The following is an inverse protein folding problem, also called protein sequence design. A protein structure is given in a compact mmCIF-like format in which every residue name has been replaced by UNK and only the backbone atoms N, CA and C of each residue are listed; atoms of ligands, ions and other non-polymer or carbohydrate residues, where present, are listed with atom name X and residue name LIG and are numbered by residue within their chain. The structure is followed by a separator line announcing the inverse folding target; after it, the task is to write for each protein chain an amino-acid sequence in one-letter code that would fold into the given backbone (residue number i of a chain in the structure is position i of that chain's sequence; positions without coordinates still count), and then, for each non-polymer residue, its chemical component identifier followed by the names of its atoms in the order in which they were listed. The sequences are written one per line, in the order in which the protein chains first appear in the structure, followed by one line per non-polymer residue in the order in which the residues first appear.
data_IF_850601803474
#
_entry.id   IF_850601803474
#
_cell.length_a   1.000
_cell.length_b   1.000
_cell.length_c   1.000
_cell.angle_alpha   90.00
_cell.angle_beta   90.00
_cell.angle_gamma   90.00
#
_symmetry.space_group_name_H-M   'P 1'
#
loop_
_entity.id
_entity.type
_entity.pdbx_description
1 polymer ?
#
# COMPACT_ATOMS: atom_id res chain seq x y z
N UNK A 1 7.84 17.08 14.56
CA UNK A 1 7.27 16.36 14.56
C UNK A 1 5.87 17.13 13.52
N UNK A 2 5.57 16.69 12.69
CA UNK A 2 4.88 17.26 11.04
C UNK A 2 2.88 16.86 11.73
N UNK A 3 2.06 17.72 11.53
CA UNK A 3 0.76 17.68 11.61
C UNK A 3 0.17 17.30 10.51
N UNK A 4 -0.78 16.31 10.40
CA UNK A 4 -1.85 16.23 9.71
C UNK A 4 -2.64 15.78 9.60
N UNK A 5 -3.97 16.15 8.64
CA UNK A 5 -5.09 15.55 8.71
C UNK A 5 -5.53 14.58 7.45
N UNK A 6 -6.97 13.53 7.40
CA UNK A 6 -7.57 13.14 6.41
C UNK A 6 -8.78 13.65 5.94
N UNK A 7 -8.70 13.63 5.14
CA UNK A 7 -9.86 14.12 4.29
C UNK A 7 -10.54 12.93 2.87
N UNK A 8 -11.03 12.11 3.67
CA UNK A 8 -11.71 10.89 3.22
C UNK A 8 -13.25 10.30 3.68
N UNK A 9 -13.95 10.48 3.00
CA UNK A 9 -15.45 9.83 3.08
C UNK A 9 -15.74 8.47 3.34
N UNK A 10 -14.29 7.41 2.92
CA UNK A 10 -14.30 6.12 3.16
C UNK A 10 -13.97 6.28 4.78
N UNK A 11 -14.75 5.44 5.17
CA UNK A 11 -14.38 5.23 6.55
C UNK A 11 -13.29 4.29 7.11
N UNK A 12 -13.04 2.92 6.05
CA UNK A 12 -12.02 2.15 5.54
C UNK A 12 -10.94 2.23 4.97
N UNK A 13 -10.49 3.31 4.51
CA UNK A 13 -9.24 4.49 4.18
C UNK A 13 -9.13 5.21 5.47
N UNK A 14 -10.20 5.85 5.81
CA UNK A 14 -9.79 6.68 6.95
C UNK A 14 -9.11 5.96 8.18
N UNK A 15 -9.52 5.11 8.67
CA UNK A 15 -9.13 3.93 9.51
C UNK A 15 -7.98 3.37 9.38
N UNK A 16 -7.51 2.73 8.08
CA UNK A 16 -6.21 2.49 7.49
C UNK A 16 -5.28 3.33 7.50
N UNK A 17 -5.65 4.66 7.46
CA UNK A 17 -4.38 6.05 7.13
C UNK A 17 -4.27 5.92 8.90
N UNK A 18 -5.28 6.24 9.79
CA UNK A 18 -4.77 6.75 11.09
C UNK A 18 -3.74 5.69 11.84
N UNK A 19 -4.31 4.42 11.36
CA UNK A 19 -3.12 3.38 12.08
C UNK A 19 -1.76 3.79 11.09
N UNK A 20 -1.20 3.58 9.71
CA UNK A 20 -0.29 4.58 9.65
C UNK A 20 0.48 5.31 10.38
N UNK A 21 -0.30 6.48 10.49
CA UNK A 21 -0.15 7.78 11.11
C UNK A 21 0.62 6.90 12.17
N UNK A 22 -0.32 6.24 13.28
CA UNK A 22 -0.18 6.31 14.86
C UNK A 22 1.29 5.48 14.68
N UNK A 23 1.41 4.56 13.59
CA UNK A 23 2.83 4.03 13.58
C UNK A 23 4.00 4.66 13.05
N UNK A 24 3.78 5.95 12.56
CA UNK A 24 5.02 6.81 12.44
C UNK A 24 5.30 8.25 13.45
N UNK A 25 5.94 7.91 14.15
CA UNK A 25 6.56 8.55 15.51
C UNK A 25 6.74 10.26 14.54
N UNK A 26 7.10 10.28 13.93
CA UNK A 26 7.03 12.06 13.25
C UNK A 26 5.93 12.61 12.81
N UNK A 27 4.52 12.00 12.21
CA UNK A 27 3.40 12.52 12.52
C UNK A 27 2.37 12.81 13.68
N UNK A 28 1.75 13.46 13.54
CA UNK A 28 0.61 13.94 14.41
C UNK A 28 -0.53 13.84 13.93
N UNK A 29 -1.88 12.96 13.81
CA UNK A 29 -2.99 13.00 13.34
C UNK A 29 -3.79 14.33 14.14
N UNK A 30 -3.77 15.57 13.68
CA UNK A 30 -4.83 16.35 13.95
C UNK A 30 -6.67 16.31 13.98
N UNK A 31 -7.13 15.96 12.65
CA UNK A 31 -8.15 15.71 12.50
C UNK A 31 -8.77 15.18 11.36
N UNK A 32 -9.83 13.84 10.86
CA UNK A 32 -10.25 13.52 10.38
C UNK A 32 -11.19 14.02 9.76
N UNK A 33 -11.32 14.11 8.33
CA UNK A 33 -12.62 14.77 7.70
C UNK A 33 -13.47 13.97 6.87
N UNK A 34 -14.72 13.62 6.55
CA UNK A 34 -15.52 12.46 5.58
C UNK A 34 -15.87 13.90 4.05
N UNK A 35 -15.49 15.03 4.52
CA UNK A 35 -15.85 15.69 3.15
C UNK A 35 -14.99 16.76 3.33
N UNK A 36 -14.91 17.58 2.13
CA UNK A 36 -13.70 18.55 1.89
C UNK A 36 -14.54 20.08 2.29
N UNK A 37 -15.60 20.23 2.25
CA UNK A 37 -16.02 21.85 3.25
C UNK A 37 -15.66 21.96 4.64
N UNK A 38 -15.92 20.64 5.75
CA UNK A 38 -15.38 20.78 6.68
C UNK A 38 -13.98 21.10 6.74
N UNK A 39 -13.03 20.06 6.25
CA UNK A 39 -11.44 20.47 6.00
C UNK A 39 -11.32 21.78 5.69
N UNK A 40 -11.56 22.82 4.46
CA UNK A 40 -11.63 23.81 4.49
C UNK A 40 -11.64 24.72 5.39
N UNK A 41 -12.84 24.51 6.21
CA UNK A 41 -13.58 25.62 7.29
C UNK A 41 -12.35 25.38 8.58
N UNK A 42 -11.90 23.94 8.52
CA UNK A 42 -10.99 23.83 9.85
C UNK A 42 -9.68 24.24 9.67
N UNK A 43 -9.38 24.08 8.17
CA UNK A 43 -8.06 24.89 7.77
C UNK A 43 -7.89 26.62 7.83
N UNK A 44 -8.81 27.12 7.53
CA UNK A 44 -9.39 28.77 8.02
C UNK A 44 -9.00 28.94 8.82
N UNK A 45 -9.44 28.52 10.26
CA UNK A 45 -9.38 28.55 11.41
C UNK A 45 -8.31 27.78 12.63
N UNK A 46 -7.73 26.90 12.16
CA UNK A 46 -6.84 26.12 12.70
C UNK A 46 -5.84 27.36 13.00
N UNK A 47 -5.32 26.88 14.15
CA UNK A 47 -3.93 27.76 14.95
C UNK A 47 -3.00 26.78 14.67
N UNK A 48 -3.17 25.58 14.71
CA UNK A 48 -1.98 24.92 14.31
C UNK A 48 -1.47 24.66 12.65
N UNK A 49 -0.42 24.36 12.81
CA UNK A 49 -0.23 24.47 11.59
C UNK A 49 -0.44 23.15 10.70
N UNK A 50 -0.93 22.89 9.51
CA UNK A 50 -1.08 21.45 9.11
C UNK A 50 0.07 21.48 8.18
N UNK A 51 0.90 20.16 8.30
CA UNK A 51 2.16 20.23 7.58
C UNK A 51 1.51 19.01 6.18
N UNK A 52 0.40 18.18 6.53
CA UNK A 52 0.53 17.20 5.62
C UNK A 52 -1.26 16.93 5.13
N UNK A 53 -1.61 16.77 4.26
CA UNK A 53 -3.24 16.53 4.24
C UNK A 53 -2.99 15.33 3.03
N UNK A 54 -3.25 14.47 3.85
CA UNK A 54 -3.96 12.91 3.01
C UNK A 54 -5.56 12.89 2.12
N UNK A 55 -5.28 13.52 1.10
CA UNK A 55 -6.59 13.76 0.59
C UNK A 55 -7.47 12.73 -0.44
N UNK A 56 -8.41 12.25 -0.38
CA UNK A 56 -9.29 11.41 -1.49
C UNK A 56 -9.76 12.33 -2.60
N UNK A 57 -9.81 12.02 -3.43
CA UNK A 57 -10.47 12.57 -4.93
C UNK A 57 -11.43 12.54 -4.93
N UNK A 58 -12.59 11.48 -4.87
CA UNK A 58 -13.98 10.91 -5.07
C UNK A 58 -14.39 11.07 -3.39
N UNK A 59 -14.80 12.15 -3.38
CA UNK A 59 -15.93 12.86 -2.02
C UNK A 59 -17.01 13.46 -2.78
N UNK A 60 -18.36 13.12 -1.64
CA UNK A 60 -19.35 14.13 -2.04
C UNK A 60 -19.30 15.76 -2.20
N UNK A 61 -20.18 15.96 -3.06
CA UNK A 61 -20.32 17.65 -2.84
C UNK A 61 -19.12 18.15 -3.73
N UNK A 62 -17.61 18.34 -2.94
CA UNK A 62 -16.48 18.81 -3.22
C UNK A 62 -15.78 17.62 -3.98
N UNK A 63 -14.99 17.79 -4.93
CA UNK A 63 -14.02 16.49 -5.07
C UNK A 63 -12.87 16.86 -4.49
N UNK A 64 -12.10 16.28 -4.32
CA UNK A 64 -10.27 16.56 -4.02
C UNK A 64 -9.46 17.55 -5.26
N UNK A 65 -9.74 17.30 -6.02
CA UNK A 65 -9.43 18.45 -7.39
C UNK A 65 -9.72 19.79 -7.34
N UNK A 66 -11.11 19.80 -6.77
CA UNK A 66 -11.60 21.27 -6.35
C UNK A 66 -11.17 21.90 -5.13
N UNK A 67 -11.01 20.83 -4.09
CA UNK A 67 -10.36 21.05 -2.71
C UNK A 67 -9.23 21.73 -3.11
N UNK A 68 -8.20 20.95 -3.84
CA UNK A 68 -6.55 22.00 -4.10
C UNK A 68 -6.97 22.88 -4.81
N UNK A 69 -8.02 22.81 -5.65
CA UNK A 69 -7.72 25.09 -6.26
C UNK A 69 -8.25 25.93 -5.10
N UNK A 70 -9.25 25.30 -4.56
CA UNK A 70 -9.79 26.25 -3.72
C UNK A 70 -8.80 26.76 -2.16
N UNK A 71 -8.23 26.07 -1.84
CA UNK A 71 -7.40 26.17 -0.60
C UNK A 71 -6.12 26.92 -1.27
N UNK A 72 -5.72 27.65 -0.33
CA UNK A 72 -4.11 28.37 -0.66
C UNK A 72 -3.27 27.97 0.16
N UNK A 73 -2.66 26.53 0.32
CA UNK A 73 -2.26 26.05 1.69
C UNK A 73 -0.41 26.44 1.68
N UNK A 74 -0.18 27.42 1.87
CA UNK A 74 1.46 27.75 1.72
C UNK A 74 2.38 26.92 2.93
N UNK A 75 3.28 26.10 2.96
CA UNK A 75 4.59 25.05 3.53
C UNK A 75 3.02 23.75 3.69
N UNK A 76 2.48 23.57 3.15
CA UNK A 76 1.54 22.48 3.12
C UNK A 76 1.48 21.43 2.31
N UNK A 77 2.06 19.90 2.56
CA UNK A 77 2.13 19.08 1.51
C UNK A 77 0.45 17.81 1.25
N UNK A 78 0.40 18.03 0.22
CA UNK A 78 -0.71 17.35 -0.22
C UNK A 78 -0.72 15.90 -0.88
N UNK A 79 -0.76 14.94 0.09
CA UNK A 79 -0.68 13.17 -1.00
C UNK A 79 -1.91 12.97 -0.82
N UNK A 80 -2.52 12.33 -2.25
CA UNK A 80 -3.66 12.25 -2.88
C UNK A 80 -3.23 11.02 -2.52
N UNK A 81 -4.28 10.25 -1.91
CA UNK A 81 -4.99 8.96 -1.81
C UNK A 81 -6.18 8.28 -2.26
N UNK A 82 -6.19 7.74 -3.31
CA UNK A 82 -7.18 7.30 -3.84
C UNK A 82 -7.56 6.35 -4.96
N UNK A 83 -8.66 5.58 -5.29
CA UNK A 83 -8.72 4.19 -5.52
C UNK A 83 -8.42 4.18 -7.38
N UNK A 84 -8.53 5.56 -8.06
CA UNK A 84 -8.60 5.74 -9.35
C UNK A 84 -6.99 6.50 -9.97
N UNK A 85 -6.66 5.22 -10.72
CA UNK A 85 -5.38 5.61 -11.33
C UNK A 85 -5.17 6.68 -12.67
N UNK A 86 -6.51 7.10 -13.22
CA UNK A 86 -6.59 7.98 -14.20
C UNK A 86 -6.21 9.37 -13.31
N UNK A 87 -6.31 9.97 -12.33
CA UNK A 87 -6.08 10.93 -11.49
C UNK A 87 -4.61 11.10 -10.90
N UNK A 88 -3.92 10.20 -11.27
CA UNK A 88 -2.51 9.92 -11.26
C UNK A 88 -2.09 11.09 -12.48
N UNK A 89 -2.23 11.35 -13.54
CA UNK A 89 -1.41 11.88 -14.37
C UNK A 89 -2.16 13.10 -14.32
N UNK A 90 -3.54 13.46 -13.64
CA UNK A 90 -4.08 14.84 -13.92
C UNK A 90 -3.48 15.71 -12.13
N UNK A 91 -2.52 14.86 -11.43
CA UNK A 91 -2.68 14.79 -10.36
C UNK A 91 -1.04 15.88 -10.15
N UNK A 92 -0.11 15.96 -11.88
CA UNK A 92 1.20 16.07 -11.62
C UNK A 92 0.83 17.65 -12.30
N UNK A 93 -0.34 18.27 -12.17
CA UNK A 93 -0.72 19.55 -12.79
C UNK A 93 -1.47 20.52 -11.54
N UNK A 94 -1.17 19.97 -10.12
CA UNK A 94 -1.60 20.26 -9.42
C UNK A 94 -0.28 20.69 -7.96
N UNK A 95 0.61 20.63 -8.66
CA UNK A 95 1.87 20.54 -7.53
C UNK A 95 1.35 19.65 -6.32
N UNK A 96 1.15 18.44 -6.44
CA UNK A 96 0.90 17.67 -4.97
C UNK A 96 2.11 16.91 -4.82
N UNK A 97 2.38 16.29 -3.47
CA UNK A 97 3.71 16.03 -2.96
C UNK A 97 3.67 14.43 -3.47
N UNK A 98 2.54 13.77 -3.48
CA UNK A 98 2.78 12.28 -4.06
C UNK A 98 1.17 11.64 -4.35
N UNK A 99 1.27 10.75 -5.31
CA UNK A 99 -0.50 9.76 -5.61
C UNK A 99 -0.10 8.94 -4.64
N UNK A 100 -1.07 7.98 -3.66
CA UNK A 100 -1.12 7.20 -3.21
C UNK A 100 -2.22 6.35 -3.82
N UNK A 101 -2.18 5.16 -4.52
CA UNK A 101 -3.05 4.69 -4.75
C UNK A 101 -4.07 3.50 -3.81
N UNK A 102 -5.29 3.93 -3.62
CA UNK A 102 -5.95 2.64 -2.54
C UNK A 102 -6.15 0.84 -3.44
N UNK A 103 -5.36 -0.11 -2.44
CA UNK A 103 -5.23 0.47 -0.87
C UNK A 103 -3.64 0.27 -0.72
N UNK A 104 -3.33 1.05 -0.15
CA UNK A 104 -2.03 1.51 -0.19
C UNK A 104 -1.12 0.29 0.91
N UNK A 105 -0.02 0.71 1.05
CA UNK A 105 0.88 -0.48 1.77
C UNK A 105 1.52 0.60 2.83
N UNK A 106 2.60 0.39 3.70
CA UNK A 106 2.85 1.12 4.87
C UNK A 106 4.36 1.70 4.68
N UNK A 107 4.91 0.58 3.12
CA UNK A 107 6.22 1.25 2.88
C UNK A 107 5.83 2.09 1.86
N UNK A 108 4.74 2.21 1.01
CA UNK A 108 4.89 3.45 0.20
C UNK A 108 4.03 4.28 0.62
N UNK A 109 3.14 4.09 1.81
CA UNK A 109 3.09 5.63 2.40
C UNK A 109 3.96 6.20 3.28
N UNK A 110 5.30 5.35 3.65
CA UNK A 110 6.78 5.91 4.33
C UNK A 110 7.58 6.52 3.51
N UNK A 111 7.51 6.16 1.75
CA UNK A 111 8.04 6.92 0.83
C UNK A 111 6.77 8.05 0.99
N UNK A 112 6.41 8.20 0.51
CA UNK A 112 5.06 9.63 0.42
C UNK A 112 5.69 10.68 1.77
N UNK A 113 5.58 9.70 2.91
CA UNK A 113 5.73 10.77 3.89
C UNK A 113 7.61 11.49 3.59
N UNK A 114 8.48 10.85 3.41
CA UNK A 114 9.55 10.93 3.53
C UNK A 114 10.07 12.11 2.20
N UNK A 115 9.39 12.03 1.23
CA UNK A 115 8.84 12.68 0.34
C UNK A 115 8.74 14.53 1.07
N UNK A 116 7.34 14.48 1.36
CA UNK A 116 6.90 15.41 2.13
C UNK A 116 7.77 16.20 3.16
N UNK A 117 8.44 15.15 3.98
CA UNK A 117 9.60 16.04 4.80
C UNK A 117 10.71 16.79 4.33
N UNK A 118 11.49 15.98 3.14
CA UNK A 118 12.29 16.71 2.01
C UNK A 118 11.39 18.13 1.60
N UNK A 119 10.27 18.25 1.06
CA UNK A 119 9.81 19.32 0.40
C UNK A 119 9.28 20.39 1.38
N UNK A 120 8.63 20.05 2.85
CA UNK A 120 8.76 20.99 3.89
C UNK A 120 9.86 21.49 4.70
N UNK A 121 11.42 20.94 3.89
CA UNK A 121 12.88 21.22 4.34
C UNK A 121 13.00 20.75 6.01
N UNK A 122 12.27 19.75 6.19
CA UNK A 122 13.00 19.80 7.98
C UNK A 122 13.99 18.00 7.67
N UNK A 123 14.62 18.26 7.26
CA UNK A 123 15.97 17.39 6.90
C UNK A 123 16.88 17.57 8.18
N UNK A 124 17.01 16.59 9.19
CA UNK A 124 17.66 16.35 10.06
C UNK A 124 18.99 16.35 9.27
N UNK A 125 20.20 16.52 9.90
CA UNK A 125 21.55 16.15 9.08
C UNK A 125 22.15 14.69 8.77
N UNK A 126 21.46 14.17 9.62
CA UNK A 126 21.66 12.29 9.88
C UNK A 126 21.20 12.03 8.00
N UNK A 127 20.39 12.72 7.49
CA UNK A 127 19.70 11.94 6.31
C UNK A 127 20.37 12.16 5.11
N UNK A 128 21.40 12.59 5.11
CA UNK A 128 22.67 13.03 4.17
C UNK A 128 23.54 12.24 3.63
N UNK A 129 24.17 11.85 4.96
CA UNK A 129 24.87 10.34 4.18
C UNK A 129 24.12 9.03 4.26
N UNK A 130 22.76 8.76 5.01
CA UNK A 130 21.79 7.44 4.34
C UNK A 130 21.40 7.76 2.94
N UNK A 131 20.99 8.82 2.28
CA UNK A 131 21.17 8.66 0.56
C UNK A 131 21.91 7.62 -0.06
N UNK A 132 23.04 7.90 -0.01
CA UNK A 132 24.74 7.52 -0.84
C UNK A 132 24.87 5.83 -0.10
N UNK A 133 24.24 5.35 0.68
CA UNK A 133 24.52 4.10 1.10
C UNK A 133 23.45 3.14 1.67
N UNK A 134 22.18 3.44 1.01
CA UNK A 134 20.71 2.15 1.12
C UNK A 134 20.79 2.27 -0.47
N UNK A 135 21.52 1.70 -0.79
CA UNK A 135 21.90 0.07 -1.61
C UNK A 135 22.04 -0.89 0.06
N UNK A 136 20.88 -1.48 -0.01
CA UNK A 136 21.23 -2.63 0.87
C UNK A 136 21.05 -2.26 2.61
N UNK A 137 20.22 -1.72 3.26
CA UNK A 137 19.66 -1.97 4.27
C UNK A 137 17.89 -2.25 4.03
N UNK A 138 17.40 -3.00 3.75
CA UNK A 138 15.74 -3.96 3.63
C UNK A 138 15.57 -3.64 4.91
N UNK A 139 14.17 -2.96 5.23
CA UNK A 139 13.36 -3.53 6.63
C UNK A 139 13.55 -4.95 6.44
N UNK A 140 13.56 -5.34 7.81
CA UNK A 140 13.17 -6.72 8.13
C UNK A 140 11.92 -7.15 7.55
N UNK A 141 12.13 -8.29 6.96
CA UNK A 141 11.57 -8.67 5.54
C UNK A 141 10.09 -9.42 6.25
N UNK A 142 9.72 -9.48 7.32
CA UNK A 142 8.84 -9.51 8.39
C UNK A 142 7.60 -8.88 8.36
N UNK A 143 7.92 -7.58 8.76
CA UNK A 143 6.62 -6.57 8.59
C UNK A 143 5.50 -6.20 7.34
N UNK A 144 6.00 -6.46 6.34
CA UNK A 144 5.39 -6.00 4.95
C UNK A 144 3.91 -6.22 4.78
N UNK A 145 3.28 -5.67 5.83
CA UNK A 145 1.49 -6.19 5.43
C UNK A 145 0.67 -5.39 4.27
N UNK A 146 -0.51 -6.03 4.06
CA UNK A 146 -1.47 -5.85 3.18
C UNK A 146 -2.92 -6.47 3.65
N UNK A 147 -3.65 -5.08 3.24
CA UNK A 147 -5.25 -5.25 3.75
C UNK A 147 -6.29 -5.77 2.85
N UNK A 148 -6.82 -6.91 2.48
CA UNK A 148 -7.51 -7.15 1.96
C UNK A 148 -8.90 -7.40 2.38
N UNK A 149 -9.57 -6.46 1.54
CA UNK A 149 -11.54 -6.87 1.42
C UNK A 149 -12.08 -7.74 0.82
N UNK A 150 -12.35 -8.90 1.66
CA UNK A 150 -13.13 -10.15 1.00
C UNK A 150 -14.90 -9.47 0.99
N UNK A 151 -15.24 -10.58 -0.08
CA UNK A 151 -16.59 -10.22 -1.02
C UNK A 151 -17.77 -9.69 0.13
N UNK A 152 -17.64 -10.33 1.62
CA UNK A 152 -18.43 -10.01 2.64
C UNK A 152 -18.49 -8.45 2.86
N UNK A 153 -17.36 -7.83 2.95
CA UNK A 153 -16.93 -6.73 3.21
C UNK A 153 -15.76 -6.39 4.67
N UNK A 154 -15.78 -7.43 4.94
CA UNK A 154 -14.47 -7.83 5.66
C UNK A 154 -13.55 -7.45 5.79
N UNK A 155 -11.99 -6.36 6.21
CA UNK A 155 -10.85 -6.11 6.31
C UNK A 155 -10.25 -7.29 6.91
N UNK A 156 -9.30 -7.72 6.31
CA UNK A 156 -8.35 -8.71 6.88
C UNK A 156 -6.80 -7.69 6.86
N UNK A 157 -6.18 -7.89 8.02
CA UNK A 157 -4.97 -7.28 7.77
C UNK A 157 -4.06 -8.69 8.03
N UNK A 158 -3.37 -8.70 6.81
CA UNK A 158 -2.12 -9.75 6.95
C UNK A 158 -0.49 -9.31 6.50
N UNK A 159 -0.31 -10.39 6.90
CA UNK A 159 1.71 -9.90 6.36
C UNK A 159 1.48 -10.46 5.22
N UNK A 160 2.63 -9.83 4.41
CA UNK A 160 2.88 -10.51 3.47
C UNK A 160 3.67 -11.80 3.26
N UNK A 161 4.28 -12.23 4.57
CA UNK A 161 5.02 -13.14 4.85
C UNK A 161 4.02 -14.69 5.46
N UNK A 162 2.97 -14.21 5.44
CA UNK A 162 1.33 -15.17 6.15
C UNK A 162 0.94 -15.58 5.05
N UNK A 163 1.12 -15.12 3.96
CA UNK A 163 0.59 -15.84 2.58
C UNK A 163 0.84 -16.81 1.93
N UNK A 164 0.34 -18.07 2.11
CA UNK A 164 0.74 -19.35 2.17
C UNK A 164 0.44 -19.76 0.17
N UNK A 165 -0.46 -19.47 -0.14
CA UNK A 165 -1.13 -20.11 -1.36
C UNK A 165 -2.52 -18.75 -1.74
N UNK A 166 -2.25 -18.84 -3.38
CA UNK A 166 -3.16 -17.60 -4.00
C UNK A 166 -3.52 -18.41 -5.19
N UNK A 167 -5.26 -18.87 -5.27
CA UNK A 167 -5.54 -19.51 -6.10
C UNK A 167 -6.21 -19.11 -7.16
N UNK A 168 -6.34 -18.71 -8.20
CA UNK A 168 -7.50 -18.14 -8.88
C UNK A 168 -9.15 -19.17 -9.20
N UNK A 169 -10.01 -18.62 -9.17
CA UNK A 169 -11.35 -19.05 -8.82
C UNK A 169 -12.27 -18.25 -9.89
N UNK A 170 -12.75 -18.35 -11.23
CA UNK A 170 -12.90 -17.43 -12.16
C UNK A 170 -12.23 -15.97 -12.01
N UNK A 171 -13.46 -15.39 -11.97
CA UNK A 171 -13.30 -13.52 -11.24
C UNK A 171 -13.04 -13.30 -9.72
N UNK A 172 -12.65 -13.95 -9.11
CA UNK A 172 -11.76 -14.39 -8.07
C UNK A 172 -10.13 -14.86 -7.64
N UNK A 173 -10.14 -14.74 -6.61
CA UNK A 173 -8.99 -14.93 -6.22
C UNK A 173 -9.28 -15.47 -4.25
N UNK A 174 -8.27 -16.60 -4.34
CA UNK A 174 -8.30 -17.10 -2.89
C UNK A 174 -7.05 -17.36 -2.46
N UNK A 175 -7.27 -16.27 -1.28
CA UNK A 175 -6.22 -16.23 -0.68
C UNK A 175 -5.58 -17.19 0.59
N UNK A 176 -4.61 -18.16 1.21
CA UNK A 176 -4.73 -18.73 2.22
C UNK A 176 -3.41 -18.47 2.97
N UNK A 177 -3.95 -18.30 3.98
CA UNK A 177 -2.85 -17.77 5.43
C UNK A 177 -2.83 -19.28 6.43
N UNK A 178 -2.05 -19.26 6.97
CA UNK A 178 -2.26 -20.24 8.64
C UNK A 178 -3.68 -20.36 9.35
N UNK A 179 -3.99 -18.83 9.67
CA UNK A 179 -5.22 -18.80 10.25
C UNK A 179 -6.55 -18.92 9.15
N UNK A 180 -6.30 -18.55 8.25
CA UNK A 180 -7.95 -18.49 7.05
C UNK A 180 -7.52 -17.97 5.74
N UNK A 181 -8.86 -18.68 5.05
CA UNK A 181 -9.04 -18.25 3.67
C UNK A 181 -9.75 -17.52 3.39
N UNK A 182 -8.91 -16.20 2.63
CA UNK A 182 -9.75 -15.22 2.07
C UNK A 182 -10.27 -14.96 0.63
N UNK A 183 -11.45 -14.88 0.15
CA UNK A 183 -11.50 -14.77 -0.92
C UNK A 183 -11.97 -13.42 -1.48
N UNK A 184 -11.38 -12.61 -2.82
CA UNK A 184 -11.07 -11.36 -2.87
C UNK A 184 -11.87 -11.70 -4.56
N UNK A 185 -12.52 -10.30 -4.54
CA UNK A 185 -12.87 -10.49 -5.89
C UNK A 185 -12.18 -9.30 -6.97
N UNK A 186 -10.56 -10.09 -7.15
CA UNK A 186 -10.06 -9.29 -8.48
C UNK A 186 -9.36 -10.63 -9.66
N UNK A 187 -8.67 -9.95 -9.54
CA UNK A 187 -7.76 -10.78 -11.21
C UNK A 187 -6.41 -11.62 -10.36
N UNK A 188 -5.98 -12.24 -10.47
CA UNK A 188 -4.38 -13.35 -10.13
C UNK A 188 -3.49 -11.89 -11.01
N UNK A 189 -3.23 -11.24 -12.20
CA UNK A 189 -2.97 -10.30 -12.54
C UNK A 189 -2.68 -9.38 -11.80
N UNK A 190 -3.70 -8.59 -11.50
CA UNK A 190 -4.18 -7.39 -10.80
C UNK A 190 -3.69 -7.46 -8.86
N UNK A 191 -3.55 -8.39 -8.38
CA UNK A 191 -3.48 -9.05 -7.24
C UNK A 191 -1.73 -8.91 -7.01
N UNK A 192 -1.11 -9.98 -8.07
CA UNK A 192 0.02 -10.33 -8.09
C UNK A 192 1.34 -9.23 -8.30
N UNK A 193 0.78 -7.57 -9.40
CA UNK A 193 1.49 -6.96 -9.97
C UNK A 193 1.81 -5.58 -8.30
N UNK A 194 0.53 -5.79 -7.45
CA UNK A 194 0.97 -5.23 -6.36
C UNK A 194 1.59 -5.67 -5.09
N UNK A 195 2.32 -7.17 -5.19
CA UNK A 195 2.69 -8.03 -4.34
C UNK A 195 4.25 -7.51 -4.77
N UNK A 196 5.32 -7.19 -3.87
CA UNK A 196 6.38 -7.63 -3.32
C UNK A 196 6.95 -8.98 -3.61
N UNK A 197 7.63 -9.25 -5.27
CA UNK A 197 8.49 -10.25 -5.40
C UNK A 197 9.39 -10.82 -4.76
N UNK A 198 9.45 -10.23 -3.23
CA UNK A 198 10.31 -10.61 -2.63
C UNK A 198 9.82 -12.10 -1.86
N UNK A 199 8.34 -11.98 -1.86
CA UNK A 199 7.55 -12.89 -0.78
C UNK A 199 6.76 -13.78 -1.41
N UNK A 200 6.13 -13.50 -2.22
CA UNK A 200 5.28 -14.39 -3.72
C UNK A 200 5.97 -14.68 -5.16
N UNK A 201 5.77 -15.51 -4.97
CA UNK A 201 5.83 -15.78 -6.54
C UNK A 201 4.87 -16.93 -7.33
N UNK A 202 4.64 -16.45 -8.47
CA UNK A 202 3.47 -16.46 -9.41
C UNK A 202 4.41 -17.78 -10.34
N UNK A 203 3.87 -19.38 -9.57
CA UNK A 203 4.00 -20.55 -10.05
C UNK A 203 3.08 -21.17 -11.74
N UNK A 204 1.97 -20.24 -11.39
CA UNK A 204 0.94 -20.59 -12.89
C UNK A 204 0.12 -19.81 -13.43
N UNK A 205 -0.49 -19.95 -14.36
CA UNK A 205 -1.68 -18.72 -14.70
C UNK A 205 -2.97 -18.50 -13.51
N UNK A 206 -3.14 -19.33 -12.83
CA UNK A 206 -3.93 -19.52 -11.44
C UNK A 206 -3.28 -19.82 -10.19
N UNK A 207 -2.19 -19.87 -10.16
CA UNK A 207 -1.69 -20.09 -8.68
C UNK A 207 -0.20 -18.96 -8.80
N UNK A 208 -0.34 -19.02 -7.39
CA UNK A 208 1.28 -17.94 -6.97
C UNK A 208 1.19 -18.33 -5.77
N UNK A 209 2.56 -18.41 -4.80
CA UNK A 209 2.44 -18.96 -3.53
C UNK A 209 3.72 -18.43 -3.16
N UNK A 210 4.07 -18.28 -1.61
CA UNK A 210 4.30 -17.62 -0.55
C UNK A 210 6.42 -18.67 -0.48
N UNK A 211 6.75 -17.90 -0.89
CA UNK A 211 8.27 -18.41 -1.08
C UNK A 211 8.70 -19.19 0.13
N UNK A 212 8.09 -18.52 1.21
CA UNK A 212 8.71 -18.90 2.46
C UNK A 212 7.80 -20.35 3.01
N UNK A 213 7.02 -20.77 2.26
CA UNK A 213 6.15 -22.03 2.57
C UNK A 213 6.43 -22.94 1.27
N UNK A 214 7.41 -22.57 0.51
CA UNK A 214 7.64 -24.13 -0.38
C UNK A 214 8.74 -25.22 0.63
N UNK A 215 8.02 -26.34 0.66
CA UNK A 215 8.52 -27.28 1.25
C UNK A 215 10.10 -28.30 -0.10
N UNK A 216 9.70 -27.95 -1.31
CA UNK A 216 10.14 -28.80 -2.53
C UNK A 216 9.87 -28.37 -4.12
N UNK A 217 10.96 -28.27 -4.54
CA UNK A 217 10.52 -27.48 -6.26
C UNK A 217 10.97 -29.14 -6.97
N UNK A 218 10.19 -29.21 -7.65
CA UNK A 218 10.28 -30.37 -8.69
C UNK A 218 10.09 -29.74 -10.10
N UNK A 219 10.04 -30.51 -11.07
CA UNK A 219 10.23 -29.63 -12.84
C UNK A 219 9.41 -29.37 -13.58
N UNK A 220 8.10 -29.41 -12.67
CA UNK A 220 6.29 -29.52 -12.68
C UNK A 220 5.58 -28.76 -11.69
N UNK A 221 6.45 -28.64 -10.37
CA UNK A 221 5.14 -28.20 -9.56
C UNK A 221 6.00 -28.33 -8.18
N UNK A 222 5.36 -27.70 -7.34
CA UNK A 222 5.47 -26.83 -6.02
C UNK A 222 5.20 -27.76 -4.80
N UNK A 223 5.71 -28.64 -3.59
CA UNK A 223 5.18 -29.07 -2.63
C UNK A 223 5.32 -28.09 -1.92
N UNK A 224 3.92 -27.42 -1.08
CA UNK A 224 4.18 -26.37 -0.02
C UNK A 224 4.13 -27.20 1.37
N UNK A 225 4.98 -26.55 2.04
CA UNK A 225 5.02 -26.99 3.77
C UNK A 225 3.99 -27.49 4.76
N UNK A 226 3.00 -26.48 4.42
CA UNK A 226 1.26 -26.57 5.01
C UNK A 226 0.36 -27.54 4.32
N UNK A 227 -0.24 -28.38 4.49
CA UNK A 227 -0.86 -28.74 3.69
C UNK A 227 -0.89 -30.10 2.83
N UNK A 228 0.68 -30.35 2.63
CA UNK A 228 0.92 -31.39 1.72
C UNK A 228 0.70 -31.13 -0.13
N UNK A 229 0.70 -30.13 0.08
CA UNK A 229 -0.66 -29.06 -1.47
C UNK A 229 0.38 -29.35 -2.50
N UNK A 230 0.48 -29.56 -3.71
CA UNK A 230 1.23 -29.87 -4.48
C UNK A 230 0.69 -28.72 -5.99
N UNK A 231 1.37 -27.87 -6.17
CA UNK A 231 1.04 -26.37 -7.24
C UNK A 231 1.44 -26.52 -8.11
N UNK A 232 0.67 -26.68 -9.28
CA UNK A 232 1.48 -26.80 -10.89
C UNK A 232 2.54 -25.54 -11.11
N UNK A 233 3.34 -25.79 -11.86
CA UNK A 233 4.12 -25.18 -12.54
C UNK A 233 3.94 -24.61 -13.88
N UNK A 234 3.42 -23.58 -14.41
CA UNK A 234 3.38 -23.47 -16.23
C UNK A 234 3.75 -23.40 -16.63
N UNK A 235 4.39 -23.94 -18.02
CA UNK A 235 5.71 -23.62 -19.08
C UNK A 235 5.70 -22.47 -18.75
N UNK A 236 5.21 -21.21 -18.66
CA UNK A 236 5.44 -19.85 -18.94
C UNK A 236 6.19 -19.33 -17.25
N UNK A 237 6.33 -20.15 -16.36
CA UNK A 237 6.51 -19.39 -15.12
C UNK A 237 7.70 -20.46 -14.94
N UNK A 238 8.79 -21.65 -15.55
CA UNK A 238 9.25 -21.92 -15.12
C UNK A 238 11.18 -21.53 -15.48
N UNK A 239 11.08 -20.34 -15.85
CA UNK A 239 12.50 -19.05 -15.77
C UNK A 239 11.89 -18.94 -14.61
N UNK A 240 11.07 -18.11 -13.95
CA UNK A 240 10.80 -17.44 -12.82
C UNK A 240 11.16 -18.57 -11.73
N UNK A 241 10.82 -19.74 -11.89
CA UNK A 241 10.66 -20.97 -10.22
C UNK A 241 12.53 -21.32 -10.64
N UNK A 242 13.10 -21.55 -11.55
CA UNK A 242 14.70 -21.51 -11.66
C UNK A 242 14.72 -20.54 -11.03
N UNK A 243 14.97 -19.09 -10.74
CA UNK A 243 15.59 -18.52 -9.89
C UNK A 243 15.34 -18.32 -8.18
N UNK A 244 14.55 -19.49 -8.12
CA UNK A 244 14.53 -19.68 -6.83
C UNK A 244 15.43 -20.70 -6.53
N UNK A 245 16.18 -21.73 -7.42
CA UNK A 245 16.97 -22.51 -7.13
C UNK A 245 18.16 -21.91 -6.85
N UNK A 246 18.87 -20.98 -7.90
CA UNK A 246 19.58 -20.25 -8.53
C UNK A 246 20.39 -19.91 -7.22
N UNK A 247 19.42 -19.42 -6.07
CA UNK A 247 19.67 -18.65 -4.64
C UNK A 247 20.63 -19.36 -3.42
N UNK A 248 20.35 -20.94 -3.97
CA UNK A 248 20.98 -21.34 -3.12
C UNK A 248 22.20 -21.82 -3.17
#
# INVERSE_FOLDING_TARGET
MMNCIIVDDDIFSTRLMSDFIRRTSILTLLNIFDNAIDAIDFLSISQKPVDIIFLDIEMPEMSGLDFIKSVNVHNTQIIIYSSQEKYALESYEYDVCDYLLKPVNYTRFHKAISKAKVALGITSNDDTEQNKTEQQKQPDADDCEIYIKDNSGAIYKIRYSEIIHIEALENYISVLTPTKRITIHTTMKDFIEKMPTKFIVRTHRSHAIGKRYIKSINNNSIELLLGDKIVPVGKSFKDVVKTLTDSI
#
